data_IF_177598282741
#
_entry.id   IF_177598282741
#
_cell.length_a   1.000
_cell.length_b   1.000
_cell.length_c   1.000
_cell.angle_alpha   90.00
_cell.angle_beta   90.00
_cell.angle_gamma   90.00
#
_symmetry.space_group_name_H-M   'P 1'
#
loop_
_entity.id
_entity.type
_entity.pdbx_description
1 polymer ?
#
# COMPACT_ATOMS: atom_id res chain seq x y z
N UNK A 1 9.35 15.90 15.28
CA UNK A 1 7.74 15.97 15.23
C UNK A 1 6.82 14.91 13.96
N UNK A 2 6.03 14.81 13.87
CA UNK A 2 4.91 13.17 12.96
C UNK A 2 4.52 14.43 11.81
N UNK A 3 4.87 13.90 10.35
CA UNK A 3 3.93 14.38 9.57
C UNK A 3 3.39 15.67 9.75
N UNK A 4 2.40 15.67 10.24
CA UNK A 4 1.05 16.11 10.17
C UNK A 4 1.44 17.58 10.75
N UNK A 5 1.89 17.56 11.82
CA UNK A 5 2.52 18.68 12.38
C UNK A 5 3.43 19.63 11.56
N UNK A 6 4.30 18.74 10.99
CA UNK A 6 5.28 19.50 10.42
C UNK A 6 4.59 20.47 8.67
N UNK A 7 3.76 19.46 8.38
CA UNK A 7 2.19 19.81 7.48
C UNK A 7 1.28 21.06 7.65
N UNK A 8 1.11 21.09 9.09
CA UNK A 8 0.34 22.22 9.75
C UNK A 8 1.19 23.61 9.71
N UNK A 9 1.95 23.41 10.35
CA UNK A 9 3.01 24.52 10.56
C UNK A 9 3.34 25.30 9.25
N UNK A 10 3.60 23.99 8.31
CA UNK A 10 4.30 25.12 6.75
C UNK A 10 3.00 25.90 5.75
N UNK A 11 1.82 24.99 5.86
CA UNK A 11 0.29 25.73 5.77
C UNK A 11 0.41 26.78 6.60
N UNK A 12 0.29 27.23 7.46
CA UNK A 12 0.03 28.07 8.83
C UNK A 12 1.50 29.40 8.50
N UNK A 13 2.29 29.07 8.19
CA UNK A 13 2.96 29.85 7.92
C UNK A 13 3.21 30.36 6.07
N UNK A 14 2.44 29.99 5.45
CA UNK A 14 2.51 30.00 4.04
C UNK A 14 1.40 30.82 4.00
N UNK A 15 -0.01 30.54 4.63
CA UNK A 15 -1.20 31.20 4.60
C UNK A 15 -0.41 32.81 5.46
N UNK A 16 0.38 32.80 6.29
CA UNK A 16 0.49 34.21 6.96
C UNK A 16 1.61 34.97 5.50
N UNK A 17 2.47 34.05 5.39
CA UNK A 17 2.45 35.04 4.62
C UNK A 17 2.30 35.38 2.79
N UNK A 18 0.97 34.64 2.69
CA UNK A 18 0.59 34.90 1.31
C UNK A 18 -0.43 35.53 1.56
N UNK A 19 -1.30 35.27 3.02
CA UNK A 19 -2.88 36.14 2.90
C UNK A 19 -3.87 35.86 2.16
N UNK A 20 -3.56 34.07 1.73
CA UNK A 20 -4.50 33.78 1.09
C UNK A 20 -5.57 33.24 1.64
N UNK A 21 -7.13 33.61 0.94
CA UNK A 21 -7.98 32.95 1.77
C UNK A 21 -8.51 32.20 2.27
N UNK A 22 -8.66 31.33 3.28
CA UNK A 22 -9.02 30.29 3.85
C UNK A 22 -9.74 29.12 2.80
N UNK A 23 -10.96 30.19 2.83
CA UNK A 23 -12.28 29.67 2.08
C UNK A 23 -11.88 28.78 0.57
N UNK A 24 -10.80 29.41 0.05
CA UNK A 24 -10.32 29.33 -1.55
C UNK A 24 -9.72 28.60 -1.39
N UNK A 25 -8.46 28.39 -0.10
CA UNK A 25 -7.91 27.30 -0.01
C UNK A 25 -8.55 25.84 0.25
N UNK A 26 -9.50 25.59 0.87
CA UNK A 26 -9.91 24.39 1.72
C UNK A 26 -11.14 23.93 0.16
N UNK A 27 -11.40 24.75 -0.86
CA UNK A 27 -12.02 24.47 -2.11
C UNK A 27 -10.85 23.67 -3.10
N UNK A 28 -9.88 23.85 -2.79
CA UNK A 28 -8.93 22.97 -3.93
C UNK A 28 -8.38 22.12 -3.00
N UNK A 29 -8.89 21.80 -1.69
CA UNK A 29 -8.50 20.34 -0.84
C UNK A 29 -9.53 19.24 -1.25
N UNK A 30 -8.76 17.85 -1.97
CA UNK A 30 -9.31 16.98 -2.23
C UNK A 30 -10.28 15.84 -0.55
N UNK A 31 -11.28 17.25 -0.60
CA UNK A 31 -12.38 16.15 0.70
C UNK A 31 -12.55 14.81 -0.16
N UNK A 32 -12.49 14.19 -0.72
CA UNK A 32 -12.73 12.74 -0.99
C UNK A 32 -11.57 12.03 -0.91
N UNK A 33 -10.81 12.15 -1.12
CA UNK A 33 -9.35 11.47 -0.85
C UNK A 33 -9.94 11.41 0.65
N UNK A 34 -9.32 12.68 1.43
CA UNK A 34 -9.46 12.50 2.82
C UNK A 34 -10.61 11.76 3.37
N UNK A 35 -11.78 11.82 3.00
CA UNK A 35 -13.17 11.21 3.62
C UNK A 35 -12.55 9.62 3.51
N UNK A 36 -12.71 9.18 1.85
CA UNK A 36 -12.38 7.55 2.08
C UNK A 36 -11.35 7.35 2.75
N UNK A 37 -9.59 8.14 2.84
CA UNK A 37 -8.54 7.63 4.04
C UNK A 37 -9.46 7.14 5.31
N UNK A 38 -9.95 8.18 6.27
CA UNK A 38 -10.68 8.03 7.06
C UNK A 38 -11.52 6.83 7.45
N UNK A 39 -12.35 6.75 6.06
CA UNK A 39 -13.76 5.97 6.15
C UNK A 39 -12.78 4.70 6.30
N UNK A 40 -11.72 4.27 5.53
CA UNK A 40 -11.14 3.12 4.95
C UNK A 40 -10.28 2.73 7.02
N UNK A 41 -9.54 3.70 7.24
CA UNK A 41 -8.90 3.62 8.55
C UNK A 41 -9.52 3.73 9.88
N UNK A 42 -11.43 3.88 9.44
CA UNK A 42 -12.29 3.35 10.70
C UNK A 42 -12.59 1.90 10.70
N UNK A 43 -12.92 1.51 8.93
CA UNK A 43 -13.30 0.41 8.47
C UNK A 43 -12.09 -0.82 9.42
N UNK A 44 -10.74 -0.49 9.20
CA UNK A 44 -9.84 -1.39 9.51
C UNK A 44 -9.33 -1.28 11.07
N UNK A 45 -9.87 -0.22 11.81
CA UNK A 45 -9.92 -0.33 13.19
C UNK A 45 -11.16 -1.03 13.54
N UNK A 46 -12.14 -1.09 12.82
CA UNK A 46 -13.24 -2.13 13.36
C UNK A 46 -13.50 -3.17 13.18
N UNK A 47 -12.82 -3.59 12.16
CA UNK A 47 -12.33 -4.76 11.89
C UNK A 47 -10.64 -5.88 12.31
N UNK A 48 -10.03 -4.95 13.07
CA UNK A 48 -9.24 -5.30 14.60
C UNK A 48 -9.53 -5.15 15.36
N UNK A 49 -10.75 -4.81 15.89
CA UNK A 49 -11.66 -5.00 17.28
C UNK A 49 -12.54 -6.04 16.90
N UNK A 50 -13.44 -6.39 15.95
CA UNK A 50 -14.03 -7.69 15.89
C UNK A 50 -12.83 -8.79 15.53
N UNK A 51 -11.52 -8.78 15.71
CA UNK A 51 -10.44 -9.14 15.76
C UNK A 51 -10.00 -11.01 14.38
N UNK A 52 -10.74 -9.97 13.42
CA UNK A 52 -10.59 -10.60 12.58
C UNK A 52 -9.01 -10.57 11.46
N UNK A 53 -8.33 -9.09 11.56
CA UNK A 53 -7.01 -9.33 11.66
C UNK A 53 -5.85 -10.45 12.81
N UNK A 54 -6.41 -11.09 13.98
CA UNK A 54 -6.37 -12.06 14.60
C UNK A 54 -6.32 -13.31 13.91
N UNK A 55 -7.27 -13.60 13.29
CA UNK A 55 -7.08 -14.81 12.80
C UNK A 55 -6.38 -14.90 10.98
N UNK A 56 -6.31 -13.43 10.38
CA UNK A 56 -5.78 -13.82 9.10
C UNK A 56 -4.15 -13.80 10.02
N UNK A 57 -4.07 -13.30 10.88
CA UNK A 57 -2.55 -13.28 11.24
C UNK A 57 -2.04 -14.47 12.11
N UNK A 58 -3.09 -15.57 12.46
CA UNK A 58 -2.66 -16.77 13.31
C UNK A 58 -2.83 -17.45 11.69
N UNK A 59 -3.64 -17.59 10.80
CA UNK A 59 -4.03 -18.24 9.89
C UNK A 59 -2.41 -18.06 8.91
N UNK A 60 -1.50 -17.06 8.72
CA UNK A 60 -0.50 -16.74 7.93
C UNK A 60 0.20 -17.24 8.93
N UNK A 61 0.54 -16.85 10.59
CA UNK A 61 1.78 -17.66 11.57
C UNK A 61 1.53 -19.36 11.36
N UNK A 62 0.58 -20.02 10.83
CA UNK A 62 0.13 -21.33 11.37
C UNK A 62 0.44 -21.70 9.38
N UNK A 63 0.84 -20.78 8.69
CA UNK A 63 1.34 -21.45 6.99
C UNK A 63 3.07 -21.01 7.37
N UNK A 64 3.51 -20.06 8.24
CA UNK A 64 4.88 -20.05 7.72
C UNK A 64 5.88 -20.16 9.10
N UNK A 65 5.05 -20.94 10.79
CA UNK A 65 5.49 -21.07 11.82
C UNK A 65 6.53 -20.02 12.26
N UNK A 66 7.80 -20.38 12.42
CA UNK A 66 8.83 -19.21 12.53
C UNK A 66 9.67 -18.90 12.25
N UNK A 67 9.90 -19.42 10.35
CA UNK A 67 10.33 -19.56 9.74
C UNK A 67 10.19 -17.85 8.87
N UNK A 68 11.31 -17.35 8.69
CA UNK A 68 10.97 -15.98 8.48
C UNK A 68 11.43 -15.83 7.19
N UNK A 69 12.07 -16.43 6.80
CA UNK A 69 12.39 -17.06 4.80
C UNK A 69 10.48 -16.84 4.60
N UNK A 70 9.81 -18.06 4.94
CA UNK A 70 8.64 -18.21 4.25
C UNK A 70 7.90 -17.31 5.13
N UNK A 71 7.80 -16.39 5.82
CA UNK A 71 6.75 -15.17 6.39
C UNK A 71 7.52 -14.03 5.30
N UNK A 72 8.95 -13.45 5.23
CA UNK A 72 9.25 -12.82 3.56
C UNK A 72 8.34 -13.29 2.55
N UNK A 73 8.79 -14.51 2.38
CA UNK A 73 7.93 -15.24 1.05
C UNK A 73 6.06 -14.49 1.25
N UNK A 74 5.55 -15.12 1.79
CA UNK A 74 4.18 -14.96 2.03
C UNK A 74 3.58 -13.39 2.34
N UNK A 75 4.35 -12.82 2.36
CA UNK A 75 4.50 -11.11 2.52
C UNK A 75 4.34 -10.77 1.02
N UNK A 76 5.77 -10.66 0.94
CA UNK A 76 5.65 -10.33 -0.87
C UNK A 76 4.76 -10.75 -1.53
N UNK A 77 4.81 -12.34 -2.00
CA UNK A 77 3.81 -12.35 -2.64
C UNK A 77 2.25 -12.30 -2.42
N UNK A 78 1.86 -12.89 -1.58
CA UNK A 78 0.73 -12.60 -0.80
C UNK A 78 0.57 -10.80 -0.97
N UNK A 79 0.76 -10.04 -0.73
CA UNK A 79 -0.08 -8.89 -1.07
C UNK A 79 0.47 -8.50 -2.36
N UNK A 80 1.19 -8.70 -2.96
CA UNK A 80 2.05 -8.65 -4.33
C UNK A 80 0.75 -9.32 -5.59
N UNK A 81 0.17 -10.17 -4.71
CA UNK A 81 -1.09 -10.85 -5.83
C UNK A 81 -2.33 -10.60 -5.60
N UNK A 82 -2.54 -10.07 -4.21
CA UNK A 82 -3.85 -9.68 -3.85
C UNK A 82 -4.10 -8.11 -4.45
N UNK A 83 -2.84 -7.14 -5.11
CA UNK A 83 -2.88 -6.29 -5.49
C UNK A 83 -3.49 -6.00 -6.91
N UNK A 84 -3.85 -7.35 -7.51
CA UNK A 84 -4.68 -7.67 -8.84
C UNK A 84 -5.77 -6.96 -8.81
N UNK A 85 -6.55 -7.07 -7.70
CA UNK A 85 -8.01 -6.51 -6.97
C UNK A 85 -7.60 -5.68 -6.34
N UNK A 86 -6.94 -5.34 -4.92
CA UNK A 86 -7.16 -4.67 -4.33
C UNK A 86 -5.94 -3.49 -4.58
N UNK A 87 -6.03 -2.25 -4.35
CA UNK A 87 -5.32 -0.81 -4.50
C UNK A 87 -4.49 -0.88 -3.38
N UNK A 88 -3.24 -0.60 -4.19
CA UNK A 88 -2.01 -1.00 -2.77
C UNK A 88 -1.93 0.03 -1.49
N UNK A 89 -2.83 1.40 -1.59
CA UNK A 89 -2.72 1.91 -0.03
C UNK A 89 -3.67 1.38 0.79
N UNK A 90 -5.24 0.74 -0.07
CA UNK A 90 -6.10 0.12 1.34
C UNK A 90 -5.40 -1.15 1.89
N UNK A 91 -4.60 -1.78 0.81
CA UNK A 91 -3.84 -3.35 1.21
C UNK A 91 -2.99 -3.45 1.99
N UNK A 92 -2.50 -1.94 1.92
CA UNK A 92 -1.35 -1.87 2.47
C UNK A 92 -1.26 -1.80 4.19
N UNK A 93 -2.49 -0.67 4.44
CA UNK A 93 -3.02 -0.05 5.32
C UNK A 93 -3.55 -1.12 6.47
N UNK A 94 -4.62 -2.06 5.51
CA UNK A 94 -5.25 -2.83 6.27
C UNK A 94 -4.22 -4.24 6.57
N UNK A 95 -3.15 -4.30 6.33
CA UNK A 95 -1.92 -5.36 6.84
C UNK A 95 -1.26 -5.11 7.47
N UNK A 96 -1.28 -3.60 7.74
CA UNK A 96 0.03 -3.28 8.56
C UNK A 96 -0.45 -3.77 9.86
N UNK A 97 -1.05 -4.01 10.74
CA UNK A 97 -1.41 -4.56 12.17
C UNK A 97 -1.26 -5.72 11.86
N UNK A 98 -1.21 -6.80 10.87
CA UNK A 98 -0.87 -8.18 10.45
C UNK A 98 0.16 -8.10 10.46
N UNK A 99 1.15 -7.32 9.83
CA UNK A 99 2.77 -7.62 9.85
C UNK A 99 3.46 -7.36 11.20
N UNK A 100 2.57 -6.13 12.09
CA UNK A 100 2.68 -5.59 13.41
C UNK A 100 2.92 -6.78 14.15
N UNK A 101 1.62 -7.77 14.29
CA UNK A 101 2.01 -9.23 14.81
C UNK A 101 2.41 -9.92 14.36
N UNK A 102 2.97 -10.21 13.28
CA UNK A 102 3.94 -11.44 12.32
C UNK A 102 5.27 -10.82 13.19
N UNK A 103 5.54 -9.78 13.26
CA UNK A 103 7.06 -8.93 13.30
C UNK A 103 7.60 -9.37 15.05
N UNK A 104 6.53 -9.57 16.14
CA UNK A 104 6.31 -10.06 17.43
C UNK A 104 6.54 -11.28 17.61
N UNK A 105 6.21 -11.98 16.32
CA UNK A 105 6.00 -13.66 16.71
C UNK A 105 6.96 -14.52 16.25
N UNK A 106 7.83 -13.32 14.79
CA UNK A 106 8.65 -14.34 14.34
C UNK A 106 10.00 -14.14 15.12
N UNK A 107 11.03 -15.30 15.43
CA UNK A 107 12.46 -14.57 15.82
C UNK A 107 12.94 -13.95 14.53
N UNK A 108 13.97 -12.60 14.74
CA UNK A 108 14.55 -11.86 14.13
C UNK A 108 14.04 -11.27 12.89
N UNK A 109 12.56 -11.54 13.32
CA UNK A 109 11.89 -10.51 11.67
C UNK A 109 12.15 -8.88 12.05
N UNK A 110 12.41 -8.08 12.78
CA UNK A 110 12.69 -6.95 12.59
C UNK A 110 12.28 -6.04 12.02
N UNK A 111 12.73 -5.35 10.84
CA UNK A 111 11.98 -4.60 9.89
C UNK A 111 11.42 -5.43 8.06
N UNK A 112 12.20 -6.86 8.49
CA UNK A 112 12.21 -7.42 7.41
C UNK A 112 10.96 -7.70 6.73
N UNK A 113 9.96 -7.78 7.35
CA UNK A 113 8.52 -7.87 7.09
C UNK A 113 7.84 -6.99 6.74
N UNK A 114 8.00 -5.30 7.57
CA UNK A 114 7.67 -3.92 6.72
C UNK A 114 8.18 -3.81 5.53
N UNK A 115 9.70 -3.79 5.38
CA UNK A 115 10.16 -4.23 3.98
C UNK A 115 9.71 -4.85 2.72
N UNK A 116 9.16 -5.98 3.41
CA UNK A 116 8.79 -7.16 2.70
C UNK A 116 6.98 -7.26 1.86
N UNK A 117 6.64 -6.03 3.30
CA UNK A 117 5.10 -6.01 2.83
C UNK A 117 5.45 -4.67 1.90
N UNK A 118 6.39 -3.91 2.26
CA UNK A 118 6.39 -2.44 1.27
C UNK A 118 6.74 -2.87 -0.14
N UNK A 119 7.58 -4.22 -0.41
CA UNK A 119 7.91 -4.37 -1.76
C UNK A 119 6.74 -5.21 -2.86
N UNK A 120 6.05 -6.31 -1.38
CA UNK A 120 5.06 -6.61 -2.32
C UNK A 120 3.80 -5.98 -2.78
N UNK A 121 3.48 -5.05 -1.95
CA UNK A 121 2.26 -3.86 -2.17
C UNK A 121 2.36 -3.09 -3.25
N UNK A 122 3.71 -2.32 -3.10
CA UNK A 122 4.19 -1.58 -4.64
C UNK A 122 4.54 -2.04 -5.75
N UNK A 123 5.12 -2.82 -5.61
CA UNK A 123 5.75 -3.80 -6.85
C UNK A 123 4.68 -4.41 -7.66
N UNK A 124 3.66 -5.25 -6.59
CA UNK A 124 2.92 -5.74 -7.12
C UNK A 124 1.95 -5.05 -7.78
N UNK A 125 1.45 -3.92 -7.01
CA UNK A 125 0.82 -3.02 -7.53
C UNK A 125 0.86 -2.70 -9.14
N UNK A 126 1.85 -2.58 -9.84
CA UNK A 126 2.19 -2.84 -11.12
C UNK A 126 1.25 -4.17 -12.14
N UNK A 127 0.82 -4.85 -11.52
CA UNK A 127 0.57 -5.95 -12.14
C UNK A 127 -0.69 -6.11 -12.83
N UNK A 128 -1.96 -5.06 -12.53
CA UNK A 128 -3.17 -4.55 -12.37
C UNK A 128 -3.40 -3.17 -13.04
N UNK A 129 -4.57 -2.50 -13.83
CA UNK A 129 -4.63 -1.57 -14.43
C UNK A 129 -5.08 -0.66 -12.99
N UNK A 130 -6.29 -1.37 -12.01
CA UNK A 130 -6.86 -0.90 -10.85
C UNK A 130 -5.44 -1.12 -9.30
N UNK A 131 -4.84 -1.65 -9.35
CA UNK A 131 -3.88 -2.24 -8.46
C UNK A 131 -2.91 -0.60 -7.98
N UNK A 132 -2.91 0.52 -8.61
CA UNK A 132 -2.24 1.64 -8.35
C UNK A 132 -3.25 2.30 -8.95
N UNK A 133 -3.61 3.94 -8.20
CA UNK A 133 -4.44 5.07 -8.97
C UNK A 133 -3.56 5.81 -9.94
N UNK A 134 -2.20 5.63 -10.12
CA UNK A 134 -1.53 6.26 -11.19
C UNK A 134 -1.60 5.26 -12.38
N UNK A 135 -2.31 4.01 -11.94
CA UNK A 135 -1.93 3.07 -13.53
C UNK A 135 -4.03 4.05 -14.39
N UNK A 136 -4.78 3.81 -13.29
CA UNK A 136 -5.88 4.59 -13.91
C UNK A 136 -5.55 6.26 -14.54
N UNK A 137 -4.68 6.94 -13.57
CA UNK A 137 -4.68 8.02 -14.34
C UNK A 137 -3.78 8.44 -15.80
N UNK A 138 -2.96 7.38 -15.98
CA UNK A 138 -2.31 7.43 -17.17
C UNK A 138 -3.01 6.44 -18.22
N UNK A 139 -3.51 5.67 -18.03
CA UNK A 139 -4.77 5.54 -18.79
C UNK A 139 -5.65 6.28 -18.91
N UNK A 140 -6.33 7.31 -18.28
CA UNK A 140 -7.09 7.92 -18.71
C UNK A 140 -6.43 9.34 -19.35
N UNK A 141 -5.40 9.73 -19.18
CA UNK A 141 -4.52 10.67 -20.16
C UNK A 141 -4.72 9.65 -21.36
N UNK A 142 -3.79 8.80 -21.38
CA UNK A 142 -3.67 7.77 -22.79
C UNK A 142 -5.05 7.89 -23.78
N UNK A 143 -6.36 7.86 -23.19
CA UNK A 143 -7.17 7.41 -23.44
C UNK A 143 -7.51 8.98 -24.16
N UNK A 144 -7.64 9.73 -23.30
CA UNK A 144 -8.07 11.31 -23.93
C UNK A 144 -6.89 11.84 -25.24
N UNK A 145 -5.59 11.47 -25.12
CA UNK A 145 -4.66 11.30 -25.96
C UNK A 145 -5.17 10.28 -27.56
N UNK A 146 -5.98 9.52 -27.48
CA UNK A 146 -6.52 8.94 -29.25
C UNK A 146 -5.42 7.23 -28.76
N UNK A 147 -5.07 7.32 -27.22
CA UNK A 147 -4.08 5.72 -27.00
C UNK A 147 -5.31 5.01 -25.98
N UNK A 148 -6.22 4.69 -26.03
CA UNK A 148 -6.74 3.80 -25.05
C UNK A 148 -6.15 2.10 -24.94
N UNK A 149 -5.41 2.09 -23.51
CA UNK A 149 -5.15 1.35 -22.80
C UNK A 149 -6.36 0.58 -21.73
N UNK A 150 -6.21 -0.70 -23.02
CA UNK A 150 -7.34 -1.65 -22.00
C UNK A 150 -6.77 -2.55 -20.89
N UNK A 151 -7.73 -3.22 -19.86
CA UNK A 151 -7.01 -3.66 -18.89
C UNK A 151 -6.58 -5.07 -18.97
N UNK A 152 -6.82 -5.40 -20.65
CA UNK A 152 -6.27 -6.64 -20.60
C UNK A 152 -4.88 -6.39 -21.15
N UNK A 153 -4.75 -5.36 -22.05
CA UNK A 153 -3.25 -5.02 -22.31
C UNK A 153 -2.46 -4.77 -21.44
N UNK A 154 -2.91 -3.79 -20.45
CA UNK A 154 -2.18 -3.71 -19.38
C UNK A 154 -1.44 -4.70 -18.61
N UNK A 155 -2.74 -5.63 -18.33
CA UNK A 155 -2.04 -7.14 -17.40
C UNK A 155 -1.07 -7.78 -18.24
N UNK A 156 -1.50 -8.20 -19.00
CA UNK A 156 -0.43 -8.61 -19.95
C UNK A 156 1.02 -8.39 -20.50
N UNK A 157 1.37 -7.11 -19.74
CA UNK A 157 2.43 -6.44 -19.79
C UNK A 157 3.11 -6.50 -18.33
N UNK A 158 1.91 -5.71 -17.66
CA UNK A 158 1.82 -5.23 -16.34
C UNK A 158 2.51 -6.36 -15.38
N UNK A 159 1.65 -7.60 -15.75
CA UNK A 159 1.66 -8.72 -14.68
C UNK A 159 2.96 -9.10 -14.43
N UNK A 160 4.00 -9.49 -16.08
CA UNK A 160 5.05 -10.44 -15.67
C UNK A 160 6.05 -9.29 -15.23
N UNK A 161 5.88 -8.09 -15.86
CA UNK A 161 7.14 -6.53 -15.19
C UNK A 161 6.79 -6.59 -13.71
N UNK A 162 5.25 -7.04 -13.51
CA UNK A 162 5.37 -7.08 -11.41
C UNK A 162 6.17 -8.44 -10.99
N UNK A 163 5.86 -9.39 -11.72
CA UNK A 163 6.28 -10.44 -11.47
C UNK A 163 8.35 -10.51 -11.25
N UNK A 164 8.44 -9.85 -12.19
CA UNK A 164 9.85 -10.28 -12.56
C UNK A 164 10.42 -8.86 -11.49
N UNK A 165 9.79 -7.58 -11.47
CA UNK A 165 10.46 -6.50 -10.15
C UNK A 165 10.45 -7.28 -8.92
N UNK A 166 9.06 -7.84 -8.30
CA UNK A 166 8.62 -8.72 -6.96
C UNK A 166 10.14 -9.77 -7.07
N UNK A 167 10.48 -10.59 -7.44
CA UNK A 167 11.38 -11.16 -7.83
C UNK A 167 12.96 -11.07 -7.28
N UNK A 168 13.01 -9.96 -8.55
CA UNK A 168 14.36 -9.14 -7.74
C UNK A 168 14.16 -8.12 -6.11
N UNK A 169 13.18 -8.12 -5.61
CA UNK A 169 13.04 -7.11 -4.30
C UNK A 169 12.78 -8.69 -3.66
N UNK A 170 12.37 -9.91 -3.86
CA UNK A 170 12.50 -10.81 -3.43
C UNK A 170 13.97 -11.15 -2.96
N UNK A 171 15.04 -11.33 -3.97
CA UNK A 171 16.52 -11.96 -3.79
C UNK A 171 16.91 -10.73 -3.17
N UNK A 172 16.78 -9.27 -3.39
CA UNK A 172 17.45 -8.08 -2.25
C UNK A 172 16.99 -8.49 -0.87
N UNK A 173 15.77 -8.93 -0.38
CA UNK A 173 14.92 -8.83 1.52
C UNK A 173 15.80 -10.11 1.36
N UNK A 174 15.88 -11.46 1.33
CA UNK A 174 16.65 -12.60 1.63
C UNK A 174 17.72 -12.24 1.49
N UNK A 175 18.77 -11.37 0.91
CA UNK A 175 20.08 -12.03 0.99
C UNK A 175 20.36 -10.31 2.10
N UNK A 176 19.66 -9.19 2.54
CA UNK A 176 19.61 -8.15 3.23
C UNK A 176 19.40 -8.48 4.60
N UNK A 177 18.08 -9.55 5.08
CA UNK A 177 17.73 -10.12 6.06
C UNK A 177 17.99 -11.79 6.33
#
# INVERSE_FOLDING_TARGET
MVPAVTAMIGAAATLLVVRADVDEVLRVVDWNTLLFFMGLFMIVGAVQEVGLISIIASGIHGLVGENLTAAILVTIWGTGTLCLLIPTIPLTAALLPVIGFLTRSIPGAGNALYYSLSMGSALGANNSLIGATNNLVTAGIAQRAGYPISFKAFIKIGFPAAMLTMLVGTIYILTRF
#
